data_IF_643270833219
#
_entry.id   IF_643270833219
#
_cell.length_a   1.000
_cell.length_b   1.000
_cell.length_c   1.000
_cell.angle_alpha   90.00
_cell.angle_beta   90.00
_cell.angle_gamma   90.00
#
_symmetry.space_group_name_H-M   'P 1'
#
loop_
_entity.id
_entity.type
_entity.pdbx_description
1 polymer ?
#
# COMPACT_ATOMS: atom_id res chain seq x y z
N UNK A 1 13.13 13.61 -7.06
CA UNK A 1 12.72 12.07 -7.48
C UNK A 1 11.81 13.01 -8.81
N UNK A 2 11.13 12.28 -9.63
CA UNK A 2 9.95 13.16 -10.99
C UNK A 2 9.32 12.19 -11.23
N UNK A 3 7.84 12.29 -12.02
CA UNK A 3 6.66 11.55 -11.90
C UNK A 3 7.23 10.14 -12.86
N UNK A 4 8.10 9.97 -14.07
CA UNK A 4 8.37 9.22 -14.30
C UNK A 4 9.11 8.00 -13.63
N UNK A 5 9.92 8.34 -12.55
CA UNK A 5 10.56 7.80 -11.61
C UNK A 5 9.48 7.21 -10.20
N UNK A 6 8.57 8.27 -10.09
CA UNK A 6 7.42 7.44 -8.86
C UNK A 6 6.82 6.64 -9.62
N UNK A 7 6.27 6.94 -11.09
CA UNK A 7 5.55 5.83 -11.50
C UNK A 7 6.62 4.27 -11.65
N UNK A 8 7.71 4.42 -11.94
CA UNK A 8 8.40 3.03 -11.61
C UNK A 8 8.73 2.77 -10.28
N UNK A 9 8.80 3.19 -10.05
CA UNK A 9 8.76 2.78 -8.09
C UNK A 9 7.53 2.50 -7.21
N UNK A 10 6.64 3.09 -8.06
CA UNK A 10 5.08 3.12 -7.30
C UNK A 10 4.52 3.05 -8.18
N UNK A 11 4.11 2.12 -8.53
CA UNK A 11 2.65 1.87 -9.97
C UNK A 11 1.51 2.05 -9.25
N UNK A 12 1.21 2.06 -7.71
CA UNK A 12 0.14 1.99 -7.06
C UNK A 12 0.08 3.18 -6.05
N UNK A 13 -1.36 3.83 -5.60
CA UNK A 13 -1.71 4.59 -5.13
C UNK A 13 -1.09 4.82 -3.39
N UNK A 14 -0.22 6.51 -3.41
CA UNK A 14 1.01 6.64 -2.86
C UNK A 14 0.22 7.09 -1.52
N UNK A 15 1.14 6.82 -0.37
CA UNK A 15 1.01 8.10 0.51
C UNK A 15 2.16 8.96 0.89
N UNK A 16 1.95 10.22 1.21
CA UNK A 16 2.49 11.41 2.08
C UNK A 16 2.72 11.43 3.62
N UNK A 17 3.47 12.33 4.07
CA UNK A 17 3.34 12.65 5.62
C UNK A 17 3.87 14.06 5.84
N UNK A 18 3.56 15.04 6.03
CA UNK A 18 4.60 16.56 6.85
C UNK A 18 5.02 16.08 7.63
N UNK A 19 6.54 16.39 7.45
CA UNK A 19 7.93 16.13 8.17
C UNK A 19 7.66 16.85 9.25
N UNK A 20 7.07 18.18 9.60
CA UNK A 20 6.70 18.86 10.35
C UNK A 20 5.45 18.29 11.45
N UNK A 21 4.33 17.03 11.06
CA UNK A 21 3.37 17.46 11.18
C UNK A 21 3.02 15.58 10.77
N UNK A 22 3.56 14.77 11.77
CA UNK A 22 3.25 13.32 11.15
C UNK A 22 2.10 12.86 11.25
N UNK A 23 1.11 13.92 11.96
CA UNK A 23 -0.31 13.66 12.10
C UNK A 23 -1.26 14.04 10.57
N UNK A 24 -0.27 14.80 10.05
CA UNK A 24 -1.37 14.76 8.42
C UNK A 24 -0.54 13.91 7.69
N UNK A 25 -1.76 12.91 6.96
CA UNK A 25 -1.65 12.21 5.97
C UNK A 25 -2.16 12.44 5.15
N UNK A 26 -1.61 12.63 3.55
CA UNK A 26 -2.55 12.31 2.44
C UNK A 26 -1.92 11.28 1.33
N UNK A 27 -3.12 11.33 0.60
CA UNK A 27 -3.43 10.35 -0.66
C UNK A 27 -3.17 11.19 -1.56
N UNK A 28 -1.88 10.56 -2.35
CA UNK A 28 -1.84 11.13 -3.58
C UNK A 28 -2.30 10.77 -5.20
N UNK A 29 -3.26 11.71 -5.55
CA UNK A 29 -4.34 11.79 -6.12
C UNK A 29 -4.31 12.05 -7.47
N UNK A 30 -2.88 12.89 -7.84
CA UNK A 30 -2.59 13.33 -9.37
C UNK A 30 -1.06 13.11 -9.47
N UNK A 31 -0.45 13.26 -10.00
CA UNK A 31 0.82 12.87 -10.85
C UNK A 31 1.09 14.40 -12.20
N UNK A 32 2.12 15.02 -11.89
CA UNK A 32 2.27 16.04 -12.87
C UNK A 32 3.84 16.09 -13.22
N UNK A 33 3.57 16.97 -13.95
CA UNK A 33 5.64 16.98 -15.10
C UNK A 33 6.33 17.22 -13.69
N UNK A 34 5.97 18.21 -12.63
CA UNK A 34 7.21 18.89 -11.88
C UNK A 34 6.61 18.47 -10.55
N UNK A 35 5.72 18.32 -10.08
CA UNK A 35 4.72 18.11 -8.45
C UNK A 35 3.34 17.04 -8.96
N UNK A 36 3.19 17.07 -7.68
CA UNK A 36 1.75 16.28 -7.59
C UNK A 36 0.95 16.22 -6.64
N UNK A 37 -0.09 16.10 -6.74
CA UNK A 37 -1.81 16.85 -5.82
C UNK A 37 -1.95 15.46 -5.26
N UNK A 38 -1.92 16.14 -3.60
CA UNK A 38 -2.70 14.79 -2.56
C UNK A 38 -3.71 15.45 -1.61
N UNK A 39 -4.21 14.68 -1.60
CA UNK A 39 -5.18 14.73 -0.49
C UNK A 39 -5.64 14.24 0.65
N UNK A 40 -5.90 14.81 1.95
CA UNK A 40 -6.35 14.75 3.02
C UNK A 40 -7.68 13.52 3.47
N UNK A 41 -7.85 13.04 4.22
CA UNK A 41 -9.03 13.00 5.02
C UNK A 41 -10.10 13.52 5.35
N UNK A 42 -9.33 14.93 5.43
CA UNK A 42 -10.19 15.84 5.93
C UNK A 42 -10.36 16.89 4.70
N UNK A 43 -10.43 16.33 3.12
CA UNK A 43 -10.95 17.35 2.22
C UNK A 43 -9.50 18.33 1.60
N UNK A 44 -8.18 18.10 2.75
CA UNK A 44 -7.00 19.37 2.57
C UNK A 44 -6.65 18.84 1.19
N UNK A 45 -6.03 19.40 0.00
CA UNK A 45 -5.63 19.15 -0.91
C UNK A 45 -4.04 19.76 -0.88
N UNK A 46 -3.45 19.22 -1.05
CA UNK A 46 -1.73 20.00 -1.15
C UNK A 46 -0.99 19.69 -2.49
N UNK A 47 -0.30 20.51 -2.93
CA UNK A 47 0.50 20.27 -4.02
C UNK A 47 2.03 20.82 -3.93
N UNK A 48 2.68 19.44 -3.98
CA UNK A 48 3.79 18.79 -3.75
C UNK A 48 5.33 18.91 -4.33
N UNK A 49 6.01 19.57 -4.64
CA UNK A 49 7.70 19.51 -5.68
C UNK A 49 7.99 18.49 -5.55
N UNK A 50 8.37 17.26 -6.53
CA UNK A 50 9.24 16.27 -5.93
C UNK A 50 10.25 16.41 -5.33
N UNK A 51 10.77 17.59 -5.14
CA UNK A 51 12.10 17.96 -4.57
C UNK A 51 11.70 18.40 -3.00
N UNK A 52 10.50 18.68 -2.70
CA UNK A 52 10.36 18.83 -1.56
C UNK A 52 10.87 17.99 -0.47
N UNK A 53 11.69 18.90 0.71
CA UNK A 53 11.83 18.45 1.92
C UNK A 53 10.94 18.43 3.23
N UNK A 54 9.59 18.96 2.89
CA UNK A 54 8.56 19.10 3.81
C UNK A 54 7.80 18.07 3.38
N UNK A 55 7.52 17.09 2.79
CA UNK A 55 6.49 16.19 2.77
C UNK A 55 7.88 14.96 2.22
N UNK A 56 7.24 13.79 2.89
CA UNK A 56 8.24 12.44 2.36
C UNK A 56 7.05 11.30 2.20
N UNK A 57 7.19 10.47 1.35
CA UNK A 57 6.29 9.33 0.61
C UNK A 57 6.49 8.28 1.48
N UNK A 58 5.79 7.56 1.83
CA UNK A 58 5.69 6.67 3.07
C UNK A 58 4.75 5.70 2.71
N UNK A 59 4.76 4.61 3.21
CA UNK A 59 4.50 3.25 3.13
C UNK A 59 2.65 3.54 3.82
N UNK A 60 1.99 2.46 3.15
CA UNK A 60 0.48 2.66 4.05
C UNK A 60 0.59 1.27 5.11
N UNK A 61 -0.09 1.70 6.58
CA UNK A 61 -0.38 0.97 7.62
C UNK A 61 -1.38 -0.25 6.73
N UNK A 62 -1.36 -1.42 7.49
CA UNK A 62 -2.04 -2.32 7.29
C UNK A 62 -3.56 -2.16 7.78
N UNK A 63 -3.75 -0.77 8.61
CA UNK A 63 -5.01 -0.42 8.96
C UNK A 63 -5.95 -0.02 7.55
N UNK A 64 -5.42 0.51 6.21
CA UNK A 64 -5.45 1.04 5.23
C UNK A 64 -5.71 -0.48 4.45
N UNK A 65 -5.84 -1.99 4.66
CA UNK A 65 -6.35 -2.31 3.64
C UNK A 65 -7.68 -2.67 2.99
N UNK A 66 -8.74 -1.99 3.76
CA UNK A 66 -9.74 -1.87 3.37
C UNK A 66 -10.66 -0.51 2.54
N UNK A 67 -9.24 0.25 2.94
CA UNK A 67 -9.29 2.16 1.96
C UNK A 67 -9.04 1.82 0.51
N UNK A 68 -9.98 2.58 -0.11
CA UNK A 68 -9.48 2.33 -1.65
C UNK A 68 -8.34 3.40 -1.85
N UNK A 69 -7.40 2.22 -2.30
CA UNK A 69 -6.13 3.30 -2.55
C UNK A 69 -6.77 3.58 -4.16
N UNK A 70 -5.85 4.77 -5.09
CA UNK A 70 -6.17 5.45 -6.74
C UNK A 70 -5.13 4.46 -7.19
N UNK A 71 -5.00 4.47 -8.06
CA UNK A 71 -3.92 3.80 -9.03
C UNK A 71 -3.94 4.41 -10.54
N UNK A 72 -3.63 5.10 -10.93
CA UNK A 72 -4.06 6.30 -11.94
C UNK A 72 -5.24 6.76 -12.13
N UNK A 73 -6.56 6.00 -13.23
CA UNK A 73 -7.34 5.89 -12.83
C UNK A 73 -8.56 5.06 -12.17
N UNK A 74 -8.06 4.17 -11.97
CA UNK A 74 -8.38 3.04 -11.17
C UNK A 74 -8.26 2.88 -9.56
N UNK A 75 -9.23 2.34 -8.89
CA UNK A 75 -9.79 2.34 -7.37
C UNK A 75 -9.36 1.01 -7.28
N UNK A 76 -8.69 0.70 -6.50
CA UNK A 76 -8.30 -0.60 -5.96
C UNK A 76 -8.48 -0.68 -4.43
N UNK A 77 -9.04 -1.70 -3.86
CA UNK A 77 -8.94 -2.11 -2.86
C UNK A 77 -7.65 -3.74 -2.12
N UNK A 78 -6.96 -3.13 -1.58
CA UNK A 78 -5.96 -4.48 -0.98
C UNK A 78 -6.75 -5.50 -0.51
N UNK A 79 -7.73 -5.24 0.13
CA UNK A 79 -8.53 -6.32 1.03
C UNK A 79 -9.36 -7.06 -0.21
N UNK A 80 -9.49 -6.56 -1.43
CA UNK A 80 -10.58 -7.31 -2.43
C UNK A 80 -9.79 -8.39 -3.02
N UNK A 81 -8.12 -8.18 -3.39
CA UNK A 81 -7.29 -8.36 -3.99
C UNK A 81 -6.85 -9.83 -3.04
N UNK A 82 -6.53 -9.64 -1.80
CA UNK A 82 -6.15 -10.81 -0.79
C UNK A 82 -7.39 -11.43 -0.61
N UNK A 83 -8.71 -11.06 -0.92
CA UNK A 83 -9.91 -11.89 -0.39
C UNK A 83 -9.84 -12.87 -1.23
N UNK A 84 -9.54 -12.05 -2.80
CA UNK A 84 -10.33 -13.24 -4.27
C UNK A 84 -9.16 -13.78 -4.00
N UNK A 85 -7.68 -13.87 -4.09
CA UNK A 85 -6.47 -14.74 -3.96
C UNK A 85 -6.95 -15.80 -3.17
N UNK A 86 -7.25 -15.69 -1.57
CA UNK A 86 -7.41 -16.56 -0.89
C UNK A 86 -8.22 -17.43 -1.51
N UNK A 87 -9.78 -16.69 -1.84
CA UNK A 87 -11.06 -17.93 -2.16
C UNK A 87 -10.65 -18.79 -3.50
N UNK A 88 -9.49 -18.24 -4.27
CA UNK A 88 -9.82 -18.82 -5.24
C UNK A 88 -8.29 -20.21 -4.83
N UNK A 89 -7.41 -19.94 -3.98
CA UNK A 89 -6.53 -21.28 -3.98
C UNK A 89 -7.56 -21.93 -2.23
N UNK A 90 -8.30 -21.81 -2.08
CA UNK A 90 -9.15 -22.45 -1.11
C UNK A 90 -10.36 -22.87 -1.57
N UNK A 91 -10.45 -22.67 -2.96
CA UNK A 91 -11.81 -22.96 -3.33
C UNK A 91 -13.29 -22.77 -3.02
N UNK A 92 -13.19 -21.55 -2.14
CA UNK A 92 -14.42 -20.69 -1.16
C UNK A 92 -15.10 -19.88 -2.29
N UNK A 93 -16.27 -19.45 -1.85
CA UNK A 93 -16.90 -19.01 -2.69
C UNK A 93 -17.03 -17.82 -1.68
N UNK A 94 -17.46 -16.52 -2.40
CA UNK A 94 -17.21 -15.10 -1.69
C UNK A 94 -18.39 -14.34 -1.77
N UNK A 95 -19.36 -15.35 -2.64
CA UNK A 95 -21.08 -14.45 -2.38
C UNK A 95 -21.52 -14.29 -0.87
N UNK A 96 -21.83 -13.07 -0.50
CA UNK A 96 -22.39 -13.02 0.42
C UNK A 96 -22.17 -13.31 2.03
N UNK A 97 -20.46 -13.59 2.17
CA UNK A 97 -19.99 -14.39 2.97
C UNK A 97 -18.45 -13.22 3.71
N UNK A 98 -19.12 -13.29 5.09
CA UNK A 98 -18.00 -12.13 6.05
C UNK A 98 -16.75 -12.36 5.65
N UNK A 99 -16.20 -11.55 5.04
CA UNK A 99 -14.58 -11.68 4.52
C UNK A 99 -13.51 -11.12 5.58
N UNK A 100 -14.08 -10.14 6.58
CA UNK A 100 -13.80 -9.65 8.05
C UNK A 100 -12.25 -10.84 8.42
N UNK A 101 -12.91 -11.99 8.34
CA UNK A 101 -11.82 -12.65 9.10
C UNK A 101 -10.52 -13.16 8.25
N UNK A 102 -11.02 -13.06 7.19
CA UNK A 102 -9.46 -13.12 6.38
C UNK A 102 -8.34 -12.22 6.69
N UNK A 103 -9.12 -10.69 6.64
CA UNK A 103 -8.37 -9.86 6.62
C UNK A 103 -7.92 -9.41 8.33
N UNK A 104 -8.20 -10.00 9.10
CA UNK A 104 -8.14 -10.22 10.66
C UNK A 104 -6.70 -11.05 10.48
N UNK A 105 -6.71 -12.03 9.96
CA UNK A 105 -5.97 -13.14 9.99
C UNK A 105 -4.56 -12.43 9.49
N UNK A 106 -4.69 -11.57 8.23
CA UNK A 106 -3.74 -11.23 7.32
C UNK A 106 -3.27 -10.71 8.43
N UNK A 107 -3.71 -9.28 9.00
CA UNK A 107 -3.01 -8.21 9.91
C UNK A 107 -2.80 -8.96 10.91
N UNK A 108 -3.66 -9.91 11.45
CA UNK A 108 -2.57 -10.56 13.09
C UNK A 108 -1.39 -11.33 12.47
N UNK A 109 -1.20 -11.59 11.43
CA UNK A 109 0.55 -12.44 11.14
C UNK A 109 1.65 -11.30 11.00
N UNK A 110 1.12 -10.14 10.02
CA UNK A 110 2.10 -9.72 9.75
C UNK A 110 2.36 -8.28 11.45
N UNK A 111 1.71 -7.89 12.07
CA UNK A 111 1.64 -6.77 12.97
C UNK A 111 1.66 -7.22 14.56
N UNK A 112 1.25 -8.58 14.47
CA UNK A 112 0.96 -9.47 16.04
C UNK A 112 1.73 -10.56 15.70
N UNK A 113 2.77 -11.16 14.83
CA UNK A 113 3.12 -12.15 14.19
C UNK A 113 2.39 -13.46 14.92
N UNK A 114 1.12 -13.31 14.72
CA UNK A 114 0.13 -14.57 15.30
C UNK A 114 0.12 -15.45 14.12
N UNK A 115 -0.45 -16.41 14.64
CA UNK A 115 -0.32 -18.32 13.61
C UNK A 115 -1.24 -17.69 12.33
N UNK A 116 -0.54 -18.00 11.06
CA UNK A 116 -2.12 -17.74 10.01
C UNK A 116 -1.98 -19.05 9.58
N UNK A 117 -3.36 -19.23 9.12
CA UNK A 117 -4.34 -20.13 8.73
C UNK A 117 -3.92 -20.72 7.48
N UNK A 118 -3.11 -19.77 6.72
CA UNK A 118 -3.51 -19.82 5.31
C UNK A 118 -1.50 -20.64 4.72
N UNK A 119 -1.61 -21.22 3.69
CA UNK A 119 0.03 -22.05 3.39
C UNK A 119 0.60 -20.79 3.11
N UNK A 120 1.98 -21.63 3.54
CA UNK A 120 2.91 -20.45 2.99
C UNK A 120 3.19 -19.75 1.28
N UNK A 121 2.42 -20.64 0.79
CA UNK A 121 2.45 -20.42 -0.52
C UNK A 121 1.22 -19.24 -1.35
N UNK A 122 -0.07 -19.18 -0.04
CA UNK A 122 -0.85 -17.92 -0.08
C UNK A 122 0.04 -16.69 0.80
N UNK A 123 0.27 -17.27 1.39
CA UNK A 123 1.09 -16.30 2.44
C UNK A 123 1.83 -15.11 1.27
N UNK A 124 3.10 -16.22 0.68
CA UNK A 124 3.94 -15.21 -0.20
C UNK A 124 3.16 -14.80 -1.22
N UNK A 125 1.63 -15.03 -1.73
CA UNK A 125 1.04 -13.96 -2.81
C UNK A 125 0.21 -12.81 -2.47
N UNK A 126 -0.15 -12.91 -0.90
CA UNK A 126 -0.27 -11.94 0.00
C UNK A 126 0.78 -10.92 0.30
N UNK A 127 1.97 -11.44 0.80
CA UNK A 127 2.97 -10.97 0.95
C UNK A 127 3.29 -9.75 -0.65
N UNK A 128 3.66 -10.32 -1.84
CA UNK A 128 3.67 -9.70 -2.95
C UNK A 128 3.03 -8.89 -2.97
N UNK A 129 1.24 -8.56 -3.02
CA UNK A 129 0.67 -7.72 -3.52
C UNK A 129 0.41 -6.32 -2.08
N UNK A 130 1.09 -6.82 -1.02
CA UNK A 130 0.81 -5.73 0.42
C UNK A 130 2.63 -5.09 -0.14
N UNK A 131 3.58 -5.48 -0.75
CA UNK A 131 4.85 -4.95 -0.85
C UNK A 131 5.05 -4.04 -2.19
N UNK A 132 3.89 -4.47 -3.28
CA UNK A 132 3.52 -4.15 -4.59
C UNK A 132 2.75 -3.10 -4.46
N UNK A 133 1.83 -2.64 -3.27
CA UNK A 133 0.82 -1.71 -2.81
C UNK A 133 1.27 -0.85 -1.83
N UNK A 134 2.98 -0.99 -1.30
CA UNK A 134 3.57 -0.33 -0.68
C UNK A 134 2.89 -0.19 1.03
N UNK A 135 2.43 -1.00 1.28
CA UNK A 135 2.06 -1.51 2.65
C UNK A 135 3.16 -2.04 3.19
N UNK A 136 2.87 -1.06 4.95
CA UNK A 136 4.60 -1.83 6.00
C UNK A 136 4.15 -2.96 6.51
N UNK A 137 4.80 -4.39 6.04
CA UNK A 137 4.39 -5.35 6.64
C UNK A 137 5.34 -5.54 6.92
N UNK A 138 6.53 -4.90 7.13
CA UNK A 138 7.91 -5.39 8.34
C UNK A 138 7.94 -4.81 10.02
N UNK A 139 6.48 -4.01 9.95
CA UNK A 139 6.42 -2.50 11.22
C UNK A 139 7.34 -1.81 10.87
N UNK A 140 7.97 -1.33 9.96
CA UNK A 140 9.21 -0.51 9.88
C UNK A 140 8.47 0.77 10.11
N UNK A 141 7.45 1.11 10.00
CA UNK A 141 6.73 2.88 10.69
C UNK A 141 6.71 2.81 11.94
N UNK A 142 6.16 1.55 12.43
CA UNK A 142 5.80 1.34 13.80
C UNK A 142 6.96 1.18 15.11
N UNK A 143 8.29 1.31 14.21
CA UNK A 143 9.63 1.04 14.61
C UNK A 143 10.05 2.48 14.54
N UNK A 144 9.70 3.18 13.60
CA UNK A 144 10.07 4.08 13.64
C UNK A 144 11.53 4.12 12.80
N UNK A 145 11.78 3.21 12.10
CA UNK A 145 12.98 2.95 11.12
C UNK A 145 12.56 2.94 9.68
N UNK A 146 11.67 3.07 9.34
CA UNK A 146 11.40 3.71 8.20
C UNK A 146 10.29 4.72 7.53
N UNK A 147 10.67 5.87 7.22
CA UNK A 147 9.74 6.83 7.06
C UNK A 147 9.38 6.60 5.81
N UNK A 148 10.58 6.55 4.68
CA UNK A 148 10.50 7.51 3.15
C UNK A 148 10.69 5.92 2.70
N UNK A 149 9.93 5.14 1.59
CA UNK A 149 9.81 4.57 0.74
C UNK A 149 11.36 4.51 -0.20
N UNK A 150 11.89 5.55 -0.17
CA UNK A 150 13.25 5.97 -0.66
C UNK A 150 14.36 5.38 -0.15
N UNK A 151 13.93 5.12 1.22
CA UNK A 151 14.85 4.44 2.16
C UNK A 151 15.14 3.01 1.92
N UNK A 152 13.45 2.55 1.09
CA UNK A 152 13.65 0.88 1.25
C UNK A 152 14.57 0.19 0.50
N UNK A 153 14.89 0.69 -0.73
CA UNK A 153 15.97 0.26 -1.58
C UNK A 153 15.33 -0.86 -2.04
N UNK A 154 14.40 -1.23 -2.48
CA UNK A 154 13.41 -1.86 -3.43
C UNK A 154 13.35 -1.78 -5.21
N UNK A 155 13.45 -2.95 -5.27
CA UNK A 155 13.88 -3.30 -7.06
C UNK A 155 12.29 -3.44 -7.51
N UNK A 156 11.13 -2.24 -7.91
CA UNK A 156 10.18 -2.39 -8.55
C UNK A 156 9.77 -3.48 -9.58
N UNK A 157 11.37 -3.76 -10.34
CA UNK A 157 11.19 -4.29 -11.94
C UNK A 157 10.16 -5.93 -11.59
N UNK A 158 10.49 -6.41 -10.23
CA UNK A 158 10.31 -7.75 -10.51
C UNK A 158 8.52 -7.80 -10.72
N UNK A 159 7.95 -7.11 -10.23
CA UNK A 159 6.94 -7.16 -9.74
C UNK A 159 5.57 -6.97 -10.85
N UNK A 160 5.79 -6.69 -11.94
CA UNK A 160 5.26 -6.54 -13.20
C UNK A 160 4.52 -7.58 -13.57
N UNK A 161 5.26 -9.46 -13.00
CA UNK A 161 4.35 -10.25 -13.08
C UNK A 161 3.32 -10.90 -12.20
N UNK A 162 3.16 -9.76 -11.25
CA UNK A 162 1.78 -10.37 -9.90
C UNK A 162 0.95 -10.13 -10.22
N UNK A 163 0.80 -8.73 -11.30
CA UNK A 163 -0.60 -8.30 -11.05
C UNK A 163 -1.01 -8.49 -12.68
N UNK A 164 -0.51 -8.80 -13.45
CA UNK A 164 -0.95 -9.24 -14.98
C UNK A 164 -1.10 -10.88 -15.29
N UNK A 165 -2.03 -11.28 -14.41
CA UNK A 165 -2.11 -12.29 -15.14
C UNK A 165 -3.78 -12.41 -14.87
#
# INVERSE_FOLDING_TARGET
MNAKMLLIHYPYGLRIVCVKSLSEDFIITKLNEHDYEAKSRWDKYVTVPYDSEEYKIVLHPLSHLTKPLKVKDVIVKASDLICKIIAESMHLSLEGEDTSWIIKAITGYFEDSASCIFSNEIMRRVYYILLTLHFDITGMIKRNEAISVEELKYDPYEFESVLID
#
